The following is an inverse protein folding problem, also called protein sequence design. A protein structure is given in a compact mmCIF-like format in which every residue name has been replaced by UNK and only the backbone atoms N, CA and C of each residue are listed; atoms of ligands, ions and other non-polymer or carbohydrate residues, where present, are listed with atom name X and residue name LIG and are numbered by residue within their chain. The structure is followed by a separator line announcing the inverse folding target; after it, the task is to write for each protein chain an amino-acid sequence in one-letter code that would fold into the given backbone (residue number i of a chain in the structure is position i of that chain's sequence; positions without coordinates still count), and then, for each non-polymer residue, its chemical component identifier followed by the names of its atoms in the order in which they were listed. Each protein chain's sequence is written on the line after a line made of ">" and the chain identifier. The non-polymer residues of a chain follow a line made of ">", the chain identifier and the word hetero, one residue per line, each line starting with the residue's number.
data_IF_561071603176
#
_entry.id   IF_561071603176
#
_cell.length_a   1.000
_cell.length_b   1.000
_cell.length_c   1.000
_cell.angle_alpha   90.00
_cell.angle_beta   90.00
_cell.angle_gamma   90.00
#
_symmetry.space_group_name_H-M   'P 1'
#
loop_
_entity.id
_entity.type
_entity.pdbx_description
1 polymer ?
#
# COMPACT_ATOMS: atom_id res chain seq x y z
N UNK A 1 14.77 31.25 -10.72
CA UNK A 1 14.66 30.05 -9.81
C UNK A 1 14.37 29.06 -10.74
N UNK A 2 15.66 27.94 -10.58
CA UNK A 2 15.62 26.73 -11.33
C UNK A 2 14.23 26.09 -10.94
N UNK A 3 13.39 25.36 -12.10
CA UNK A 3 12.37 24.55 -11.93
C UNK A 3 12.56 23.38 -11.30
N UNK A 4 12.28 22.95 -10.07
CA UNK A 4 12.84 21.74 -9.71
C UNK A 4 12.17 20.86 -10.44
N UNK A 5 11.86 20.65 -12.12
CA UNK A 5 10.70 19.99 -12.35
C UNK A 5 11.53 17.98 -12.13
N UNK A 6 10.69 17.64 -11.18
CA UNK A 6 10.80 16.29 -11.08
C UNK A 6 10.68 15.92 -12.35
N UNK A 7 10.96 14.23 -13.02
CA UNK A 7 10.12 13.54 -13.95
C UNK A 7 8.71 12.44 -13.55
N UNK A 8 8.32 13.48 -12.51
CA UNK A 8 6.91 12.93 -12.57
C UNK A 8 5.73 13.16 -13.44
N UNK A 9 5.10 11.89 -13.70
CA UNK A 9 3.90 11.51 -14.60
C UNK A 9 2.55 12.07 -13.65
N UNK A 10 2.00 12.56 -13.70
CA UNK A 10 0.52 12.98 -12.57
C UNK A 10 -0.54 11.73 -13.43
N UNK A 11 -0.95 10.93 -12.50
CA UNK A 11 -2.07 9.92 -13.22
C UNK A 11 -3.49 10.45 -12.58
N UNK A 12 -4.24 10.75 -13.42
CA UNK A 12 -5.87 11.32 -12.97
C UNK A 12 -6.76 10.09 -12.47
N UNK A 13 -6.95 10.16 -11.22
CA UNK A 13 -7.72 9.35 -10.19
C UNK A 13 -9.09 10.55 -10.34
N UNK A 14 -10.03 9.73 -10.70
CA UNK A 14 -11.82 10.15 -10.48
C UNK A 14 -12.27 10.46 -8.93
N UNK A 15 -13.00 11.86 -8.68
CA UNK A 15 -13.23 11.66 -7.35
C UNK A 15 -14.08 10.80 -6.75
N UNK A 16 -14.07 10.76 -5.16
CA UNK A 16 -14.28 9.13 -4.93
C UNK A 16 -14.36 7.64 -5.37
N UNK A 17 -13.48 7.42 -6.46
CA UNK A 17 -12.83 6.48 -6.71
C UNK A 17 -11.53 5.97 -6.13
N UNK A 18 -11.88 5.44 -5.04
CA UNK A 18 -11.00 4.51 -3.97
C UNK A 18 -10.87 3.52 -4.60
N UNK A 19 -11.63 2.73 -5.01
CA UNK A 19 -11.47 1.77 -5.90
C UNK A 19 -10.53 1.13 -7.47
N UNK A 20 -10.34 2.38 -7.83
CA UNK A 20 -9.13 2.66 -8.60
C UNK A 20 -7.79 3.24 -8.42
N UNK A 21 -7.42 3.05 -6.89
CA UNK A 21 -6.43 3.12 -6.65
C UNK A 21 -6.03 1.84 -5.81
N UNK A 22 -4.76 1.49 -6.53
CA UNK A 22 -3.86 0.29 -6.17
C UNK A 22 -3.65 0.38 -4.75
N UNK A 23 -2.90 1.03 -3.99
CA UNK A 23 -2.91 1.51 -2.47
C UNK A 23 -3.46 0.85 -1.54
N UNK A 24 -5.21 0.71 -1.78
CA UNK A 24 -6.42 0.87 -0.85
C UNK A 24 -6.33 -0.66 -1.07
N UNK A 25 -6.42 -1.59 -1.70
CA UNK A 25 -6.27 -3.14 -2.02
C UNK A 25 -4.66 -3.63 -0.68
N UNK A 26 -3.77 -2.33 -0.89
CA UNK A 26 -2.79 -3.35 -0.58
C UNK A 26 -3.08 -2.69 1.27
N UNK A 27 -3.44 -1.70 1.52
CA UNK A 27 -4.02 -1.48 2.84
C UNK A 27 -4.88 -2.48 3.40
N UNK A 28 -6.15 -2.72 2.49
CA UNK A 28 -7.12 -3.96 2.54
C UNK A 28 -6.18 -5.22 3.11
N UNK A 29 -5.56 -5.32 2.25
CA UNK A 29 -4.69 -7.05 2.81
C UNK A 29 -3.86 -6.47 3.72
N UNK A 30 -3.35 -5.39 4.12
CA UNK A 30 -2.45 -4.81 5.58
C UNK A 30 -3.28 -5.13 7.31
N UNK A 31 -4.70 -4.28 6.73
CA UNK A 31 -5.53 -4.11 7.74
C UNK A 31 -6.12 -5.81 7.73
N UNK A 32 -6.22 -6.30 7.21
CA UNK A 32 -6.73 -7.99 7.35
C UNK A 32 -5.97 -8.95 7.82
N UNK A 33 -5.02 -8.90 7.78
CA UNK A 33 -3.34 -9.58 8.25
C UNK A 33 -3.09 -9.55 9.66
N UNK A 34 -2.61 -7.87 9.56
CA UNK A 34 -2.47 -7.45 10.87
C UNK A 34 -2.79 -6.12 11.77
N UNK A 35 -3.72 -5.60 11.36
CA UNK A 35 -4.50 -5.29 12.00
C UNK A 35 -5.84 -5.17 12.79
N UNK A 36 -6.51 -6.42 12.03
CA UNK A 36 -7.30 -7.02 12.79
C UNK A 36 -7.36 -7.70 14.34
N UNK A 37 -8.58 -7.24 15.03
CA UNK A 37 -8.46 -7.15 16.47
C UNK A 37 -7.63 -6.44 17.17
N UNK A 38 -7.12 -5.38 16.68
CA UNK A 38 -6.53 -4.68 17.57
C UNK A 38 -5.28 -5.43 18.54
N UNK A 39 -5.05 -6.29 18.21
CA UNK A 39 -3.79 -7.21 18.99
C UNK A 39 -2.78 -6.10 19.45
N UNK A 40 -2.35 -5.36 18.86
CA UNK A 40 -0.90 -4.47 19.00
C UNK A 40 -1.83 -3.00 19.45
N UNK A 41 -2.82 -2.40 19.50
CA UNK A 41 -3.21 -0.91 20.04
C UNK A 41 -2.90 -0.39 21.28
N UNK A 42 -2.20 -1.04 22.32
CA UNK A 42 -1.52 -0.54 23.53
C UNK A 42 -0.23 -0.82 23.43
N UNK A 43 0.57 -1.17 22.08
CA UNK A 43 1.86 -1.31 21.93
C UNK A 43 2.30 -0.51 20.54
N UNK A 44 2.25 0.68 20.80
CA UNK A 44 2.24 1.02 19.11
C UNK A 44 3.68 1.08 18.40
N UNK A 45 5.04 0.88 19.43
CA UNK A 45 5.60 0.42 18.66
C UNK A 45 6.45 -0.56 17.99
N UNK A 46 5.15 -1.70 18.87
CA UNK A 46 5.14 -3.46 17.91
C UNK A 46 3.92 -3.40 16.80
N UNK A 47 3.55 -2.40 16.86
CA UNK A 47 2.41 -2.04 16.20
C UNK A 47 3.00 -1.61 14.51
N UNK A 48 4.14 -0.60 14.67
CA UNK A 48 4.70 0.13 13.23
C UNK A 48 5.56 -0.77 13.04
N UNK A 49 6.70 -1.66 14.10
CA UNK A 49 7.21 -2.63 13.56
C UNK A 49 6.81 -3.93 12.57
N UNK A 50 5.78 -4.24 12.82
CA UNK A 50 5.24 -5.42 12.22
C UNK A 50 4.77 -4.96 10.71
N UNK A 51 3.75 -3.70 10.90
CA UNK A 51 3.02 -2.77 9.63
C UNK A 51 4.58 -2.72 8.30
N UNK A 52 5.64 -2.00 9.15
CA UNK A 52 7.24 -1.81 8.34
C UNK A 52 7.81 -3.52 7.85
N UNK A 53 7.63 -4.74 8.65
CA UNK A 53 8.00 -5.70 8.42
C UNK A 53 7.14 -6.41 7.60
N UNK A 54 5.76 -6.11 7.07
CA UNK A 54 4.86 -6.63 6.69
C UNK A 54 5.03 -6.08 4.72
N UNK A 55 5.41 -4.69 5.13
CA UNK A 55 5.87 -4.15 3.81
C UNK A 55 7.04 -4.34 3.47
N UNK A 56 7.94 -4.47 4.22
CA UNK A 56 8.95 -5.06 3.62
C UNK A 56 9.07 -6.25 2.22
N UNK A 57 8.13 -7.10 3.03
CA UNK A 57 8.09 -8.36 2.04
C UNK A 57 7.62 -7.51 0.02
N UNK A 58 7.52 -6.79 0.37
CA UNK A 58 7.24 -6.00 -1.14
C UNK A 58 8.17 -5.19 -1.58
N UNK A 59 9.46 -4.87 -0.76
CA UNK A 59 10.51 -3.89 -1.37
C UNK A 59 10.66 -4.21 -2.60
N UNK A 60 10.66 -5.62 -2.69
CA UNK A 60 10.54 -5.94 -4.42
C UNK A 60 9.78 -6.47 -5.20
N UNK A 61 10.20 -7.06 -6.37
CA UNK A 61 8.86 -7.16 -7.37
C UNK A 61 8.33 -8.23 -6.39
N UNK A 62 6.99 -8.36 -7.12
CA UNK A 62 6.04 -9.02 -6.64
C UNK A 62 4.85 -9.42 -7.46
N UNK A 63 5.08 -10.30 -8.16
CA UNK A 63 3.88 -11.18 -8.97
C UNK A 63 2.83 -11.06 -8.38
N UNK A 64 2.67 -11.61 -7.46
CA UNK A 64 1.48 -11.79 -6.55
C UNK A 64 0.66 -10.36 -6.31
N UNK A 65 1.17 -8.99 -5.85
CA UNK A 65 1.28 -8.29 -5.01
C UNK A 65 0.09 -7.76 -7.01
N UNK A 66 0.63 -7.52 -7.83
CA UNK A 66 0.44 -6.94 -8.53
C UNK A 66 -1.07 -7.78 -9.42
N UNK A 67 -0.95 -9.44 -9.35
CA UNK A 67 -2.42 -9.84 -9.58
C UNK A 67 -3.43 -9.38 -8.75
N UNK A 68 -2.81 -9.04 -7.33
CA UNK A 68 -4.15 -9.00 -6.24
C UNK A 68 -4.51 -7.34 -6.09
N UNK A 69 -3.99 -6.58 -6.65
CA UNK A 69 -4.14 -5.21 -6.77
C UNK A 69 -4.99 -5.11 -8.52
N UNK A 70 -4.77 -6.03 -9.34
CA UNK A 70 -5.07 -5.69 -10.41
C UNK A 70 -4.42 -5.65 -11.78
N UNK A 71 -3.22 -5.27 -11.66
CA UNK A 71 -1.76 -4.62 -12.43
C UNK A 71 -1.59 -5.61 -13.59
N UNK A 72 -1.82 -7.25 -13.24
CA UNK A 72 -1.57 -8.35 -13.74
C UNK A 72 -2.85 -8.99 -14.11
N UNK A 73 -3.31 -9.89 -15.56
CA UNK A 73 -4.17 -10.10 -15.66
C UNK A 73 -4.29 -11.43 -14.85
N UNK A 74 -5.15 -12.31 -14.52
CA UNK A 74 -5.19 -13.82 -13.69
C UNK A 74 -4.83 -14.48 -14.57
#
# INVERSE_FOLDING_TARGET
>A
MPSDTLPIQLLFLPTYASWTNPIEKLWRWLKQDYLHLHRHSDAWDKLKAKVHESLDKFAGPSPQLLHYVGLLPN
#
